data_IF_863616441151
#
_entry.id   IF_863616441151
#
_cell.length_a   1.000
_cell.length_b   1.000
_cell.length_c   1.000
_cell.angle_alpha   90.00
_cell.angle_beta   90.00
_cell.angle_gamma   90.00
#
_symmetry.space_group_name_H-M   'P 1'
#
loop_
_entity.id
_entity.type
_entity.pdbx_description
1 polymer ?
#
# COMPACT_ATOMS: atom_id res chain seq x y z
N UNK A 1 4.96 -3.01 -14.94
CA UNK A 1 5.12 -2.00 -15.12
C UNK A 1 4.57 -0.97 -14.25
N UNK A 2 4.74 0.48 -13.80
CA UNK A 2 3.89 1.47 -12.91
C UNK A 2 2.42 1.06 -13.82
N UNK A 3 2.53 1.88 -14.77
CA UNK A 3 1.12 1.54 -15.61
C UNK A 3 0.48 0.56 -15.12
N UNK A 4 0.88 -0.44 -15.47
CA UNK A 4 0.12 -1.77 -14.78
C UNK A 4 -0.33 -1.91 -13.36
N UNK A 5 0.71 -1.47 -12.75
CA UNK A 5 0.13 -1.12 -11.35
C UNK A 5 -0.96 -0.04 -11.31
N UNK A 6 -1.18 0.41 -11.55
CA UNK A 6 -1.73 2.20 -11.50
C UNK A 6 -3.22 1.61 -12.24
N UNK A 7 -3.40 0.62 -12.84
CA UNK A 7 -4.51 0.02 -13.86
C UNK A 7 -5.02 -1.22 -13.13
N UNK A 8 -4.51 -2.02 -11.79
CA UNK A 8 -5.11 -2.86 -11.17
C UNK A 8 -5.73 -1.89 -9.85
N UNK A 9 -4.78 -0.98 -9.00
CA UNK A 9 -5.19 -0.18 -8.78
C UNK A 9 -6.73 0.36 -9.06
N UNK A 10 -6.96 0.85 -10.18
CA UNK A 10 -8.17 1.53 -10.61
C UNK A 10 -9.20 0.37 -10.67
N UNK A 11 -9.10 -0.63 -11.23
CA UNK A 11 -9.70 -1.77 -11.33
C UNK A 11 -10.30 -2.33 -10.17
N UNK A 12 -9.54 -2.52 -8.91
CA UNK A 12 -10.15 -2.97 -7.71
C UNK A 12 -10.28 -2.11 -7.07
N UNK A 13 -10.63 -0.21 -7.39
CA UNK A 13 -10.73 0.64 -6.44
C UNK A 13 -9.52 0.44 -4.97
N UNK A 14 -8.44 0.57 -4.84
CA UNK A 14 -7.24 0.21 -3.89
C UNK A 14 -6.62 1.37 -3.99
N UNK A 15 -6.12 1.48 -3.04
CA UNK A 15 -5.02 2.52 -3.12
C UNK A 15 -3.01 2.14 -2.94
N UNK A 16 -3.39 0.79 -3.00
CA UNK A 16 -2.18 -0.23 -3.17
C UNK A 16 -1.90 -1.37 -3.68
N UNK A 17 -1.04 -1.91 -4.01
CA UNK A 17 -0.59 -3.22 -4.79
C UNK A 17 0.42 -3.58 -4.02
N UNK A 18 0.28 -5.06 -3.93
CA UNK A 18 1.66 -5.75 -3.06
C UNK A 18 2.77 -6.45 -4.56
N UNK A 19 4.05 -6.03 -4.35
CA UNK A 19 4.69 -6.72 -5.01
C UNK A 19 5.51 -8.03 -4.57
N UNK A 20 5.39 -8.94 -5.52
CA UNK A 20 5.71 -10.42 -5.53
C UNK A 20 6.92 -10.47 -6.58
N UNK A 21 8.07 -11.37 -5.79
CA UNK A 21 9.12 -11.66 -6.56
C UNK A 21 8.85 -13.59 -6.45
N UNK A 22 9.05 -14.21 -7.21
CA UNK A 22 9.44 -15.70 -6.52
C UNK A 22 8.90 -16.60 -5.96
N UNK A 23 7.22 -15.53 -5.73
CA UNK A 23 6.05 -16.11 -5.00
C UNK A 23 6.14 -15.19 -3.44
N UNK A 24 6.78 -14.51 -3.27
CA UNK A 24 7.38 -14.04 -2.42
C UNK A 24 7.18 -12.37 -2.18
N UNK A 25 6.23 -11.85 -1.50
CA UNK A 25 6.34 -10.56 -1.21
C UNK A 25 7.39 -9.87 -0.78
N UNK A 26 7.96 -8.64 -1.66
CA UNK A 26 8.81 -7.99 -1.67
C UNK A 26 8.90 -6.29 -1.44
N UNK A 27 7.64 -6.22 -1.77
CA UNK A 27 6.96 -4.76 -1.55
C UNK A 27 6.16 -3.78 -1.81
N UNK A 28 5.44 -3.01 -1.29
CA UNK A 28 4.23 -2.31 -2.03
C UNK A 28 4.20 -1.02 -2.56
N UNK A 29 3.53 -1.09 -3.32
CA UNK A 29 3.34 0.13 -4.04
C UNK A 29 1.90 1.19 -3.74
N UNK A 30 2.15 2.23 -3.61
CA UNK A 30 0.89 3.04 -3.25
C UNK A 30 0.86 3.90 -4.33
N UNK A 31 -0.28 4.91 -4.48
CA UNK A 31 -0.64 6.05 -5.25
C UNK A 31 0.28 6.87 -5.09
N UNK A 32 0.63 6.82 -3.76
CA UNK A 32 1.58 7.98 -3.70
C UNK A 32 2.53 8.11 -4.11
N UNK A 33 3.30 6.65 -4.35
CA UNK A 33 4.55 6.61 -4.75
C UNK A 33 4.33 6.74 -6.51
N UNK A 34 3.36 6.49 -6.92
CA UNK A 34 2.85 6.55 -8.54
C UNK A 34 3.35 8.01 -9.07
N UNK A 35 2.49 9.14 -7.34
CA UNK A 35 2.46 9.89 -7.92
C UNK A 35 3.63 10.57 -8.07
N UNK A 36 4.35 10.15 -6.94
CA UNK A 36 5.77 11.58 -6.28
C UNK A 36 7.03 10.72 -7.21
N UNK A 37 6.73 9.44 -7.59
CA UNK A 37 7.95 9.05 -8.10
C UNK A 37 7.80 8.81 -9.87
N UNK A 38 6.78 8.68 -10.07
CA UNK A 38 6.11 8.56 -11.51
C UNK A 38 6.72 9.94 -12.30
N UNK A 39 5.96 10.91 -11.57
CA UNK A 39 5.99 11.97 -12.37
C UNK A 39 7.30 12.90 -12.10
N UNK A 40 8.39 12.48 -11.35
CA UNK A 40 10.01 12.95 -11.38
C UNK A 40 10.51 11.94 -12.14
N UNK A 41 10.22 11.25 -13.07
CA UNK A 41 10.79 10.24 -13.82
C UNK A 41 11.05 10.92 -15.06
N UNK A 42 12.54 10.66 -15.69
CA UNK A 42 12.40 10.84 -17.14
C UNK A 42 12.29 10.03 -18.20
N UNK A 43 11.69 8.63 -17.69
CA UNK A 43 11.36 7.48 -18.41
C UNK A 43 9.90 7.61 -19.02
N UNK A 44 9.68 7.02 -20.03
CA UNK A 44 8.37 6.99 -19.86
C UNK A 44 7.41 5.87 -19.33
N UNK A 45 6.43 5.76 -19.12
CA UNK A 45 5.29 5.24 -18.25
C UNK A 45 5.99 3.42 -17.99
N UNK A 46 5.48 2.84 -19.04
CA UNK A 46 5.83 1.45 -19.23
C UNK A 46 7.01 0.86 -19.24
N UNK A 47 8.16 1.98 -18.89
CA UNK A 47 9.60 1.34 -18.87
C UNK A 47 10.00 1.34 -17.29
N UNK A 48 9.11 2.39 -16.62
CA UNK A 48 9.15 2.48 -15.06
C UNK A 48 9.04 0.69 -14.45
N UNK A 49 9.51 -0.14 -13.49
CA UNK A 49 9.35 -1.04 -13.28
C UNK A 49 8.78 -0.85 -11.53
N UNK A 50 7.94 -1.48 -11.27
CA UNK A 50 7.20 -1.39 -10.04
C UNK A 50 8.34 -1.76 -8.87
N UNK A 51 9.24 -2.16 -8.77
CA UNK A 51 10.58 -2.19 -8.14
C UNK A 51 11.23 -1.12 -7.61
N UNK A 52 11.04 -0.06 -9.02
CA UNK A 52 11.72 1.15 -9.13
C UNK A 52 11.21 2.14 -7.88
N UNK A 53 10.00 1.85 -7.53
CA UNK A 53 9.06 3.18 -6.96
C UNK A 53 8.85 2.34 -5.67
N UNK A 54 8.79 1.20 -5.54
CA UNK A 54 8.04 0.39 -4.49
C UNK A 54 8.59 0.72 -2.92
N UNK A 55 7.82 0.77 -2.04
CA UNK A 55 8.35 0.68 -0.28
C UNK A 55 8.94 -1.00 -0.09
N UNK A 56 10.09 -1.20 0.55
CA UNK A 56 10.63 -2.84 0.53
C UNK A 56 11.65 -2.24 2.14
N UNK A 57 11.68 -3.09 3.01
CA UNK A 57 10.41 -4.38 2.66
C UNK A 57 9.24 -3.63 3.23
N UNK A 58 8.10 -4.63 3.50
CA UNK A 58 6.82 -3.77 3.84
C UNK A 58 6.73 -3.60 5.18
N UNK A 59 6.36 -2.26 5.51
CA UNK A 59 6.03 -2.00 7.06
C UNK A 59 5.11 -2.77 7.26
N UNK A 60 4.92 -3.45 8.68
CA UNK A 60 3.93 -4.51 8.77
C UNK A 60 3.45 -4.50 10.31
N UNK A 61 2.20 -4.75 10.43
CA UNK A 61 2.00 -4.51 11.69
C UNK A 61 1.06 -5.59 12.27
N UNK A 62 1.26 -6.54 13.47
CA UNK A 62 0.74 -7.77 14.05
C UNK A 62 -1.05 -7.51 14.33
N UNK A 63 -1.81 -8.57 13.68
CA UNK A 63 -3.12 -8.06 13.12
C UNK A 63 -3.75 -8.30 14.37
N UNK A 64 -3.28 -8.14 15.77
CA UNK A 64 -4.09 -8.10 16.82
C UNK A 64 -3.85 -7.22 17.77
N UNK A 65 -2.69 -5.93 17.02
CA UNK A 65 -2.31 -4.82 17.53
C UNK A 65 -3.10 -3.69 17.40
N UNK A 66 -3.38 -3.03 18.79
CA UNK A 66 -4.75 -1.85 18.13
C UNK A 66 -4.23 -0.72 17.03
N UNK A 67 -5.62 -0.58 16.42
CA UNK A 67 -5.70 0.37 15.74
C UNK A 67 -4.57 1.73 15.67
N UNK A 68 -4.78 2.07 17.13
CA UNK A 68 -3.98 3.51 17.43
C UNK A 68 -2.41 3.09 17.40
N UNK A 69 -2.20 2.08 17.76
CA UNK A 69 -0.54 1.58 17.22
C UNK A 69 -0.16 1.56 15.61
N UNK A 70 -1.31 1.05 15.06
CA UNK A 70 -1.21 1.51 13.08
C UNK A 70 -1.14 2.57 13.11
N UNK A 71 -1.75 3.48 13.42
CA UNK A 71 -1.85 5.20 13.41
C UNK A 71 -0.79 5.39 13.83
N UNK A 72 -0.06 5.19 14.53
CA UNK A 72 1.07 5.60 14.88
C UNK A 72 2.34 5.31 14.06
N UNK A 73 2.16 4.58 13.72
CA UNK A 73 3.26 3.87 12.82
C UNK A 73 3.31 4.17 11.04
N UNK A 74 1.69 4.79 11.14
CA UNK A 74 1.67 5.42 9.93
C UNK A 74 2.27 6.43 10.09
N UNK A 75 1.92 7.16 11.12
CA UNK A 75 2.41 8.54 11.17
C UNK A 75 4.10 8.91 11.23
N UNK A 76 4.95 7.74 12.07
CA UNK A 76 5.87 8.28 11.96
C UNK A 76 6.51 7.32 10.91
N UNK A 77 5.96 6.67 9.90
CA UNK A 77 7.00 6.21 8.67
C UNK A 77 6.39 7.31 7.48
N UNK A 78 5.05 8.31 7.65
CA UNK A 78 4.66 9.12 6.57
C UNK A 78 4.22 8.30 5.61
N UNK A 79 3.31 7.08 5.73
CA UNK A 79 2.87 5.70 5.08
C UNK A 79 1.34 6.04 5.96
N UNK A 80 0.30 5.57 4.49
CA UNK A 80 -1.00 5.25 4.61
C UNK A 80 -1.22 3.96 4.50
N UNK A 81 -0.59 3.16 4.43
CA UNK A 81 -0.57 2.14 4.44
C UNK A 81 0.35 1.10 5.50
N UNK A 82 -0.49 0.39 5.61
CA UNK A 82 0.65 -1.04 6.48
C UNK A 82 0.50 -2.62 6.32
N UNK A 83 1.42 -3.10 6.21
CA UNK A 83 0.97 -4.96 5.66
C UNK A 83 0.26 -5.10 7.52
N UNK A 84 -0.45 -5.74 7.24
CA UNK A 84 -0.95 -6.42 8.36
C UNK A 84 -0.32 -8.32 8.10
N UNK A 85 0.25 -8.34 9.44
CA UNK A 85 0.58 -10.03 9.44
C UNK A 85 0.07 -10.76 10.80
N UNK A 86 0.26 -12.22 10.43
CA UNK A 86 -0.26 -12.89 11.44
C UNK A 86 1.44 -14.10 11.44
N UNK A 87 1.22 -14.01 12.27
CA UNK A 87 2.27 -15.55 12.76
C UNK A 87 3.91 -15.11 12.12
N UNK A 88 4.16 -13.72 11.94
CA UNK A 88 5.07 -13.26 10.86
C UNK A 88 4.67 -13.27 9.52
N UNK A 89 3.78 -14.08 9.01
CA UNK A 89 3.02 -13.61 7.37
C UNK A 89 2.26 -13.20 7.22
N UNK A 90 2.67 -11.99 5.86
CA UNK A 90 1.65 -11.28 5.52
C UNK A 90 0.17 -11.74 5.08
N UNK A 91 -0.95 -11.12 5.76
CA UNK A 91 -1.92 -11.46 5.57
C UNK A 91 -2.82 -10.64 4.67
N UNK A 92 -2.56 -9.10 4.53
CA UNK A 92 -3.55 -8.31 4.11
C UNK A 92 -2.48 -7.06 4.01
N UNK A 93 -3.49 -5.76 3.80
CA UNK A 93 -3.26 -4.31 4.00
C UNK A 93 -3.92 -3.21 4.57
N UNK A 94 -3.39 -2.67 5.71
CA UNK A 94 -4.47 -1.80 6.24
C UNK A 94 -4.23 0.01 5.47
N UNK A 95 -5.09 0.48 5.13
CA UNK A 95 -4.80 1.71 4.95
C UNK A 95 -5.39 2.64 5.96
N UNK A 96 -5.01 4.48 5.63
CA UNK A 96 -5.86 5.23 6.91
C UNK A 96 -7.17 4.96 6.67
N UNK A 97 -7.76 4.71 5.21
CA UNK A 97 -9.47 4.89 4.77
C UNK A 97 -9.98 3.89 5.31
N UNK A 98 -9.79 2.91 5.53
CA UNK A 98 -10.18 1.74 6.53
C UNK A 98 -10.23 2.37 8.29
N UNK A 99 -9.90 3.15 8.63
CA UNK A 99 -10.15 3.48 9.83
C UNK A 99 -10.94 4.98 9.96
N UNK A 100 -10.87 5.62 8.60
CA UNK A 100 -11.98 6.73 8.56
C UNK A 100 -13.08 6.43 7.63
N UNK A 101 -13.84 4.98 7.55
CA UNK A 101 -14.80 4.09 7.16
C UNK A 101 -15.62 5.39 7.16
N UNK A 102 -16.63 6.28 6.26
CA UNK A 102 -17.84 6.67 6.48
C UNK A 102 -18.91 5.39 7.26
N UNK A 103 -19.79 6.44 8.20
CA UNK A 103 -20.89 5.68 8.52
C UNK A 103 -21.99 5.90 7.86
N UNK A 104 -22.92 5.17 7.03
CA UNK A 104 -23.88 5.35 6.11
C UNK A 104 -24.72 5.92 7.15
N UNK A 105 -25.73 7.00 6.26
CA UNK A 105 -26.40 7.71 6.48
C UNK A 105 -27.59 6.62 6.67
N UNK A 106 -27.70 5.57 6.05
CA UNK A 106 -28.79 4.54 6.79
C UNK A 106 -28.85 4.23 7.96
N UNK A 107 -27.78 4.14 8.50
CA UNK A 107 -27.02 3.16 9.21
C UNK A 107 -27.49 4.55 10.82
N UNK A 108 -28.07 5.02 10.56
CA UNK A 108 -28.23 6.39 11.88
C UNK A 108 -30.30 6.35 11.63
#
# INVERSE_FOLDING_TARGET
SVVDAAKLMKTCNVGSVLVSEKGQIVGIVTESDVVRKFVGADKAPYFIAVEDIMSSPVLGIEERRPITEAAELMNKHHTRHLGVTKSGALVGVVSVRDFLQPVSVDDF
#
